data_IF_635816451635
#
_entry.id   IF_635816451635
#
_cell.length_a   1.000
_cell.length_b   1.000
_cell.length_c   1.000
_cell.angle_alpha   90.00
_cell.angle_beta   90.00
_cell.angle_gamma   90.00
#
_symmetry.space_group_name_H-M   'P 1'
#
loop_
_entity.id
_entity.type
_entity.pdbx_description
1 polymer ?
#
# COMPACT_ATOMS: atom_id res chain seq x y z
N UNK A 1 4.26 8.09 14.65
CA UNK A 1 5.07 8.80 13.42
C UNK A 1 5.41 7.50 12.78
N UNK A 2 5.30 7.27 11.56
CA UNK A 2 5.76 6.25 10.83
C UNK A 2 7.15 6.63 9.31
N UNK A 3 7.91 6.93 9.93
CA UNK A 3 8.92 7.46 8.97
C UNK A 3 9.38 6.46 8.05
N UNK A 4 10.09 6.89 6.77
CA UNK A 4 9.89 6.05 5.65
C UNK A 4 9.11 5.85 4.58
N UNK A 5 8.04 5.87 4.54
CA UNK A 5 6.93 5.48 3.85
C UNK A 5 7.20 6.55 2.52
N UNK A 6 6.98 5.35 1.61
CA UNK A 6 7.05 6.44 0.18
C UNK A 6 5.77 7.01 -0.09
N UNK A 7 5.56 8.15 -0.83
CA UNK A 7 4.38 8.98 -0.74
C UNK A 7 3.47 8.25 -1.62
N UNK A 8 3.73 7.27 -2.38
CA UNK A 8 2.83 6.64 -3.72
C UNK A 8 2.39 5.60 -3.00
N UNK A 9 2.98 4.99 -2.04
CA UNK A 9 2.56 3.73 -0.60
C UNK A 9 1.82 4.29 -0.15
N UNK A 10 1.82 5.64 0.95
CA UNK A 10 0.99 6.48 1.36
C UNK A 10 -0.64 6.49 0.76
N UNK A 11 -0.34 7.15 -0.43
CA UNK A 11 -1.49 7.91 -1.09
C UNK A 11 -2.13 6.64 -1.52
N UNK A 12 -1.59 5.12 -1.26
CA UNK A 12 -2.17 3.98 -1.99
C UNK A 12 -3.53 3.53 -2.17
N UNK A 13 -4.80 3.68 -2.83
CA UNK A 13 -5.89 3.04 -2.37
C UNK A 13 -6.73 1.94 -2.75
N UNK A 14 -7.40 1.11 -2.11
CA UNK A 14 -7.90 0.47 -2.67
C UNK A 14 -9.60 0.62 -2.01
N UNK A 15 -10.42 0.69 -3.12
CA UNK A 15 -11.61 1.29 -3.30
C UNK A 15 -11.68 2.81 -2.70
N UNK A 16 -12.28 3.17 -1.99
CA UNK A 16 -12.44 4.74 -1.59
C UNK A 16 -11.97 4.76 -0.08
N UNK A 17 -10.86 3.57 -0.04
CA UNK A 17 -9.82 4.26 1.35
C UNK A 17 -8.34 3.98 1.28
N UNK A 18 -7.71 4.74 1.45
CA UNK A 18 -6.54 5.19 1.69
C UNK A 18 -6.11 4.11 2.79
N UNK A 19 -5.51 3.06 2.36
CA UNK A 19 -5.12 2.03 3.55
C UNK A 19 -4.15 2.07 4.34
N UNK A 20 -3.22 2.69 4.41
CA UNK A 20 -2.04 3.03 5.39
C UNK A 20 -2.76 4.36 6.83
N UNK A 21 -3.72 4.96 5.79
CA UNK A 21 -4.12 6.10 7.24
C UNK A 21 -5.35 5.22 7.19
N UNK A 22 -6.12 5.05 6.79
CA UNK A 22 -7.35 4.16 7.45
C UNK A 22 -6.57 2.69 8.65
N UNK A 23 -5.73 2.07 8.66
CA UNK A 23 -5.23 1.63 9.82
C UNK A 23 -5.17 2.23 10.43
N UNK A 24 -4.38 3.46 10.68
CA UNK A 24 -3.88 4.18 11.45
C UNK A 24 -5.13 4.97 12.50
N UNK A 25 -5.84 5.32 11.63
CA UNK A 25 -7.20 6.14 12.32
C UNK A 25 -8.53 4.96 13.00
N UNK A 26 -8.00 3.97 12.60
CA UNK A 26 -9.67 2.56 13.56
C UNK A 26 -8.61 2.34 14.57
N UNK A 27 -7.29 2.87 14.88
CA UNK A 27 -6.51 2.82 16.26
C UNK A 27 -5.80 3.71 16.84
N UNK A 28 -6.36 4.97 16.82
CA UNK A 28 -6.27 5.85 16.99
C UNK A 28 -6.09 6.67 18.49
N UNK A 29 -6.88 5.83 19.19
CA UNK A 29 -7.21 6.20 20.57
C UNK A 29 -6.50 5.01 22.28
N UNK A 30 -5.34 4.34 20.87
CA UNK A 30 -4.93 3.43 21.97
C UNK A 30 -2.93 3.21 21.45
N UNK A 31 -1.86 2.84 22.46
CA UNK A 31 -0.41 2.21 21.61
C UNK A 31 -1.12 0.99 21.24
N UNK A 32 -0.05 1.29 19.85
CA UNK A 32 0.06 -0.07 18.95
C UNK A 32 1.01 -1.08 19.73
N UNK A 33 0.53 -2.25 19.89
CA UNK A 33 1.42 -3.53 20.22
C UNK A 33 2.76 -3.59 19.62
N UNK A 34 3.75 -3.98 19.68
CA UNK A 34 5.24 -4.68 18.80
C UNK A 34 4.81 -5.35 17.70
N UNK A 35 3.53 -6.44 18.47
CA UNK A 35 2.65 -7.05 16.77
C UNK A 35 2.13 -6.33 15.77
N UNK A 36 1.23 -4.93 16.43
CA UNK A 36 0.70 -4.38 15.30
C UNK A 36 1.57 -3.75 14.83
N UNK A 37 2.56 -2.69 14.78
CA UNK A 37 3.83 -2.13 14.44
C UNK A 37 4.27 -3.29 13.51
N UNK A 38 4.63 -4.31 13.44
CA UNK A 38 5.02 -5.51 12.54
C UNK A 38 4.01 -5.80 11.39
N UNK A 39 2.20 -5.87 11.76
CA UNK A 39 1.74 -5.66 10.87
C UNK A 39 1.31 -4.48 9.68
N UNK A 40 1.91 -3.22 10.61
CA UNK A 40 1.83 -2.18 10.10
C UNK A 40 2.57 -1.95 8.66
N UNK A 41 4.01 -2.64 9.12
CA UNK A 41 4.98 -2.58 8.41
C UNK A 41 4.81 -3.55 7.49
N UNK A 42 4.55 -4.72 7.16
CA UNK A 42 4.11 -5.23 6.70
C UNK A 42 2.79 -5.24 5.39
N UNK A 43 2.04 -4.54 5.81
CA UNK A 43 0.86 -3.64 5.37
C UNK A 43 1.42 -2.70 4.08
N UNK A 44 2.62 -1.82 4.72
CA UNK A 44 3.38 -1.31 3.66
C UNK A 44 4.28 -1.89 2.79
N UNK A 45 5.02 -3.11 2.84
CA UNK A 45 5.88 -3.58 2.63
C UNK A 45 4.94 -4.38 1.42
N UNK A 46 4.01 -4.87 1.65
CA UNK A 46 2.82 -5.36 0.53
C UNK A 46 2.22 -4.30 -0.27
N UNK A 47 1.98 -3.15 0.11
CA UNK A 47 1.64 -2.20 -0.84
C UNK A 47 2.58 -1.65 -1.70
N UNK A 48 3.56 -1.32 -1.50
CA UNK A 48 5.15 -0.75 -2.25
C UNK A 48 5.74 -2.07 -3.38
N UNK A 49 5.59 -3.85 -2.77
CA UNK A 49 5.09 -4.84 -4.26
C UNK A 49 3.97 -4.85 -4.56
N UNK A 50 3.21 -4.49 -4.90
CA UNK A 50 1.71 -4.11 -5.10
C UNK A 50 2.15 -3.62 -6.02
N UNK A 51 2.53 -2.05 -5.69
CA UNK A 51 2.85 -0.79 -6.83
C UNK A 51 3.65 -1.21 -7.76
N UNK A 52 4.92 -1.88 -7.70
CA UNK A 52 6.24 -2.39 -8.11
C UNK A 52 5.52 -3.63 -9.21
N UNK A 53 4.49 -4.21 -9.19
CA UNK A 53 4.06 -5.58 -10.02
C UNK A 53 2.97 -4.71 -10.78
N UNK A 54 2.04 -3.99 -10.43
CA UNK A 54 1.46 -3.26 -11.35
C UNK A 54 1.99 -2.20 -12.35
N UNK A 55 2.93 -1.72 -12.18
CA UNK A 55 3.81 -0.66 -12.76
C UNK A 55 4.57 -1.93 -13.96
N UNK A 56 4.74 -3.12 -13.68
CA UNK A 56 5.35 -4.11 -14.21
C UNK A 56 4.29 -4.36 -15.47
N UNK A 57 3.17 -5.19 -14.81
CA UNK A 57 1.70 -5.64 -16.14
C UNK A 57 2.03 -4.21 -16.53
N UNK A 58 1.95 -2.92 -16.74
CA UNK A 58 1.35 -1.58 -17.29
C UNK A 58 2.29 -2.03 -18.45
N UNK A 59 3.16 -2.18 -18.33
CA UNK A 59 4.29 -2.35 -20.05
C UNK A 59 4.56 -3.26 -20.54
N UNK A 60 3.37 -4.19 -20.40
CA UNK A 60 2.82 -5.38 -21.10
C UNK A 60 1.76 -4.96 -21.75
N UNK A 61 0.57 -4.34 -20.89
CA UNK A 61 -0.70 -4.33 -21.07
C UNK A 61 -1.31 -3.70 -22.72
N UNK A 62 -0.23 -2.66 -22.80
CA UNK A 62 -0.28 -2.13 -24.42
C UNK A 62 -0.36 -2.81 -25.58
N UNK A 63 0.40 -3.71 -25.24
CA UNK A 63 1.46 -5.01 -26.44
C UNK A 63 0.46 -6.28 -26.59
N UNK A 64 -0.47 -6.17 -25.26
CA UNK A 64 -1.19 -7.37 -25.44
C UNK A 64 -2.90 -7.19 -25.99
N UNK A 65 -3.41 -5.74 -25.31
CA UNK A 65 -4.33 -5.22 -25.70
C UNK A 65 -4.88 -5.16 -27.43
N UNK A 66 -3.66 -4.73 -27.96
CA UNK A 66 -3.22 -4.57 -29.50
C UNK A 66 -3.50 -5.42 -30.15
N UNK A 67 -3.32 -6.82 -29.47
CA UNK A 67 -2.90 -8.23 -30.20
C UNK A 67 -4.87 -9.06 -30.17
N UNK A 68 -5.84 -8.44 -29.68
CA UNK A 68 -6.88 -8.93 -29.79
C UNK A 68 -8.02 -8.11 -30.30
#
# INVERSE_FOLDING_TARGET
>A
YFDGVKEEVWKYQIGGYQVCEKWLKDRKERSLTLEEIQTYCKIVTALSKTIELQNEIDKYYESVEKTV
#
